data_IF_326963974195
#
_entry.id   IF_326963974195
#
_cell.length_a   1.000
_cell.length_b   1.000
_cell.length_c   1.000
_cell.angle_alpha   90.00
_cell.angle_beta   90.00
_cell.angle_gamma   90.00
#
_symmetry.space_group_name_H-M   'P 1'
#
loop_
_entity.id
_entity.type
_entity.pdbx_description
1 polymer ?
#
# COMPACT_ATOMS: atom_id res chain seq x y z
N UNK A 1 -24.32 -29.83 5.93
CA UNK A 1 -23.88 -30.34 7.07
C UNK A 1 -24.00 -31.42 7.61
N UNK A 2 -23.07 -32.38 7.28
CA UNK A 2 -22.94 -34.01 7.53
C UNK A 2 -23.67 -34.07 9.22
N UNK A 3 -24.11 -35.53 9.26
CA UNK A 3 -24.50 -36.04 10.54
C UNK A 3 -23.20 -36.06 11.80
N UNK A 4 -22.17 -36.38 10.94
CA UNK A 4 -20.95 -36.64 11.83
C UNK A 4 -19.45 -35.73 11.47
N UNK A 5 -20.54 -34.33 10.56
CA UNK A 5 -19.21 -33.25 10.91
C UNK A 5 -19.29 -32.80 11.91
N UNK A 6 -17.91 -32.58 12.73
CA UNK A 6 -17.05 -32.38 14.05
C UNK A 6 -17.18 -30.89 13.84
N UNK A 7 -16.93 -29.61 14.63
CA UNK A 7 -16.95 -28.58 15.15
C UNK A 7 -15.50 -28.11 14.26
N UNK A 8 -13.99 -28.71 14.89
CA UNK A 8 -13.08 -28.41 13.93
C UNK A 8 -12.36 -27.05 14.55
N UNK A 9 -13.24 -26.64 15.15
CA UNK A 9 -12.38 -25.16 15.68
C UNK A 9 -10.76 -25.65 16.61
N UNK A 10 -10.05 -24.37 16.23
CA UNK A 10 -8.80 -24.97 16.67
C UNK A 10 -8.72 -24.62 18.48
N UNK A 11 -8.09 -25.05 19.36
CA UNK A 11 -8.06 -24.68 20.59
C UNK A 11 -6.99 -23.69 20.87
N UNK A 12 -6.18 -24.04 20.17
CA UNK A 12 -4.60 -22.61 20.41
C UNK A 12 -5.02 -21.73 19.93
N UNK A 13 -4.22 -20.77 21.20
CA UNK A 13 -4.27 -19.62 20.43
C UNK A 13 -3.62 -19.22 19.56
N UNK A 14 -2.68 -19.66 19.00
CA UNK A 14 -1.75 -19.62 17.41
C UNK A 14 -2.00 -20.42 16.82
N UNK A 15 -2.39 -19.99 15.70
CA UNK A 15 -2.76 -20.97 14.50
C UNK A 15 -1.58 -21.40 14.07
N UNK A 16 -0.65 -20.90 13.94
CA UNK A 16 1.10 -21.42 13.27
C UNK A 16 1.42 -22.27 14.02
N UNK A 17 1.05 -22.76 15.26
CA UNK A 17 2.00 -24.13 16.35
C UNK A 17 1.09 -25.18 15.73
N UNK A 18 1.34 -26.20 15.19
CA UNK A 18 1.14 -27.72 14.69
C UNK A 18 0.44 -28.53 16.46
N UNK A 19 -0.35 -28.11 16.92
CA UNK A 19 -0.49 -29.02 18.65
C UNK A 19 -1.59 -30.30 18.47
N UNK A 20 -2.72 -29.91 16.84
CA UNK A 20 -3.54 -30.52 16.34
C UNK A 20 -5.18 -31.02 17.40
N UNK A 21 -4.88 -29.79 18.43
CA UNK A 21 -6.10 -29.58 19.67
C UNK A 21 -7.21 -29.16 18.80
N UNK A 22 -8.35 -29.86 18.14
CA UNK A 22 -9.19 -29.46 17.47
C UNK A 22 -10.38 -29.95 18.51
N UNK A 23 -11.82 -28.93 18.41
CA UNK A 23 -12.66 -29.09 19.21
C UNK A 23 -13.65 -30.91 17.89
N UNK A 24 -13.38 -32.09 19.11
CA UNK A 24 -14.14 -32.79 18.52
C UNK A 24 -15.62 -33.47 18.56
N UNK A 25 -16.73 -31.90 19.45
CA UNK A 25 -17.54 -31.64 19.48
C UNK A 25 -18.87 -31.99 17.92
N UNK A 26 -19.94 -32.80 17.79
CA UNK A 26 -20.44 -32.88 16.60
C UNK A 26 -20.93 -31.07 16.62
N UNK A 27 -20.72 -30.77 15.43
CA UNK A 27 -20.97 -29.83 14.70
C UNK A 27 -22.20 -29.03 15.32
N UNK A 28 -23.32 -29.57 15.31
CA UNK A 28 -24.70 -29.40 15.61
C UNK A 28 -25.06 -29.33 17.05
N UNK A 29 -24.26 -29.63 17.77
CA UNK A 29 -24.13 -30.27 19.39
C UNK A 29 -23.25 -28.61 19.71
N UNK A 30 -21.94 -28.58 18.94
CA UNK A 30 -21.25 -27.58 19.51
C UNK A 30 -21.66 -26.07 19.58
N UNK A 31 -22.08 -25.77 21.43
CA UNK A 31 -22.59 -24.70 21.54
C UNK A 31 -21.63 -23.42 21.60
N UNK A 32 -20.24 -24.15 22.32
CA UNK A 32 -18.82 -22.96 22.03
C UNK A 32 -18.73 -22.28 21.43
N UNK A 33 -18.28 -23.17 20.25
CA UNK A 33 -17.80 -22.77 18.79
C UNK A 33 -19.02 -22.78 17.50
N UNK A 34 -19.78 -21.81 18.53
CA UNK A 34 -21.36 -21.77 17.17
C UNK A 34 -20.60 -20.41 16.10
N UNK A 35 -20.95 -21.22 15.10
CA UNK A 35 -20.44 -20.75 13.57
C UNK A 35 -18.80 -20.28 13.56
N UNK A 36 -17.79 -20.67 14.49
CA UNK A 36 -16.42 -20.23 14.42
C UNK A 36 -15.66 -19.94 12.94
N UNK A 37 -16.32 -20.66 11.83
CA UNK A 37 -15.67 -21.43 10.49
C UNK A 37 -16.08 -19.82 10.05
N UNK A 38 -16.98 -19.10 9.89
CA UNK A 38 -17.91 -18.19 9.29
C UNK A 38 -17.40 -16.93 9.85
N UNK A 39 -17.26 -16.91 11.25
CA UNK A 39 -16.55 -15.95 12.23
C UNK A 39 -14.82 -15.46 11.78
N UNK A 40 -14.54 -16.43 11.88
CA UNK A 40 -13.07 -16.54 11.52
C UNK A 40 -12.96 -16.23 10.13
N UNK A 41 -13.64 -16.73 9.24
CA UNK A 41 -13.53 -16.04 7.76
C UNK A 41 -14.04 -14.73 7.29
N UNK A 42 -14.91 -13.93 8.20
CA UNK A 42 -15.13 -12.56 7.76
C UNK A 42 -13.89 -11.86 8.96
N UNK A 43 -13.32 -12.67 9.84
CA UNK A 43 -12.35 -11.33 10.96
C UNK A 43 -11.43 -11.49 9.86
N UNK A 44 -10.89 -12.76 9.12
CA UNK A 44 -9.63 -12.64 7.83
C UNK A 44 -10.30 -11.48 6.94
N UNK A 45 -11.20 -11.62 6.59
CA UNK A 45 -11.62 -10.77 5.28
C UNK A 45 -11.59 -9.36 5.89
N UNK A 46 -12.05 -9.14 7.24
CA UNK A 46 -11.80 -7.76 7.65
C UNK A 46 -10.53 -7.26 7.61
N UNK A 47 -9.70 -8.32 7.84
CA UNK A 47 -8.06 -7.71 8.06
C UNK A 47 -7.71 -8.01 6.69
N UNK A 48 -8.00 -8.72 5.77
CA UNK A 48 -7.67 -8.36 4.20
C UNK A 48 -7.98 -7.04 4.13
N UNK A 49 -8.84 -6.82 4.09
CA UNK A 49 -9.65 -5.17 3.54
C UNK A 49 -8.86 -3.72 4.03
N UNK A 50 -8.18 -4.15 5.42
CA UNK A 50 -7.43 -2.88 6.28
C UNK A 50 -6.37 -2.72 5.53
N UNK A 51 -6.01 -4.06 5.52
CA UNK A 51 -4.25 -4.23 4.58
C UNK A 51 -4.37 -3.73 3.25
N UNK A 52 -5.32 -4.07 2.59
CA UNK A 52 -5.91 -3.42 1.22
C UNK A 52 -6.24 -1.71 1.24
N UNK A 53 -6.17 -1.46 2.17
CA UNK A 53 -7.13 0.21 2.03
C UNK A 53 -5.52 0.73 2.47
N UNK A 54 -4.83 0.00 3.62
CA UNK A 54 -3.18 0.67 3.75
C UNK A 54 -2.38 0.87 2.59
N UNK A 55 -2.05 -0.15 1.69
CA UNK A 55 -1.93 -0.33 0.22
C UNK A 55 -2.53 0.75 -0.50
N UNK A 56 -3.36 1.11 -0.74
CA UNK A 56 -4.36 2.09 -1.87
C UNK A 56 -3.96 3.34 -1.15
N UNK A 57 -3.92 3.73 -0.02
CA UNK A 57 -3.23 4.95 0.83
C UNK A 57 -1.93 5.41 0.33
N UNK A 58 -0.84 4.22 0.33
CA UNK A 58 0.01 4.44 0.56
C UNK A 58 0.80 4.57 -0.76
N UNK A 59 -0.16 3.58 -2.34
CA UNK A 59 0.33 4.44 -3.43
C UNK A 59 -0.26 5.44 -3.91
N UNK A 60 -1.19 6.13 -3.40
CA UNK A 60 -1.85 7.36 -3.68
C UNK A 60 -0.51 8.21 -3.28
N UNK A 61 -0.37 8.29 -2.51
CA UNK A 61 0.56 9.44 -1.10
C UNK A 61 2.64 9.04 -2.68
N UNK A 62 2.28 7.71 -3.16
CA UNK A 62 3.75 8.21 -3.96
C UNK A 62 3.36 8.22 -5.36
N UNK A 63 1.97 8.41 -5.74
CA UNK A 63 1.62 9.00 -7.11
C UNK A 63 1.92 10.32 -6.56
N UNK A 64 1.26 10.96 -5.55
CA UNK A 64 1.40 12.76 -5.33
C UNK A 64 3.38 12.95 -5.24
N UNK A 65 3.82 12.21 -4.26
CA UNK A 65 4.55 12.39 -4.67
C UNK A 65 5.69 12.68 -6.13
N UNK A 66 5.49 11.34 -6.17
CA UNK A 66 5.88 11.77 -8.05
C UNK A 66 5.54 12.31 -8.75
N UNK A 67 4.19 12.79 -8.78
CA UNK A 67 3.94 14.49 -9.77
C UNK A 67 3.98 15.36 -8.82
N UNK A 68 4.66 15.53 -7.64
CA UNK A 68 5.27 16.74 -7.04
C UNK A 68 6.99 16.96 -8.12
N UNK A 69 7.33 15.88 -7.11
CA UNK A 69 8.52 15.96 -7.91
C UNK A 69 8.85 16.16 -9.44
N UNK A 70 7.97 15.88 -10.30
CA UNK A 70 8.04 16.09 -12.04
C UNK A 70 7.71 17.01 -12.05
N UNK A 71 6.60 17.76 -11.68
CA UNK A 71 6.15 19.35 -11.78
C UNK A 71 7.04 20.35 -11.46
N UNK A 72 8.16 19.73 -10.11
CA UNK A 72 9.57 20.64 -9.34
C UNK A 72 10.57 20.56 -11.01
N UNK A 73 10.79 19.71 -11.10
CA UNK A 73 11.95 19.50 -12.78
C UNK A 73 10.95 20.12 -13.43
N UNK A 74 10.23 20.36 -13.94
CA UNK A 74 9.60 21.10 -15.15
C UNK A 74 9.82 22.75 -14.73
N UNK A 75 9.58 23.48 -13.49
CA UNK A 75 9.94 24.74 -12.73
C UNK A 75 11.66 24.82 -12.97
N UNK A 76 12.31 23.75 -12.40
CA UNK A 76 13.81 23.64 -12.59
C UNK A 76 14.34 24.18 -13.59
N UNK A 77 13.48 23.29 -14.50
CA UNK A 77 14.18 23.89 -16.11
C UNK A 77 13.80 24.91 -17.11
N UNK A 78 12.67 25.69 -16.50
CA UNK A 78 12.49 26.93 -16.45
C UNK A 78 13.61 28.26 -15.78
N UNK A 79 13.85 28.16 -15.06
CA UNK A 79 14.66 28.31 -13.76
C UNK A 79 16.39 28.60 -14.32
N UNK A 80 16.51 27.48 -14.91
CA UNK A 80 18.06 27.06 -15.60
C UNK A 80 18.50 26.69 -16.82
N UNK A 81 17.68 27.29 -17.65
CA UNK A 81 17.36 27.54 -19.31
C UNK A 81 18.53 28.43 -19.45
N UNK A 82 19.24 29.03 -19.22
CA UNK A 82 20.42 29.81 -19.24
C UNK A 82 21.34 29.55 -18.08
N UNK A 83 22.44 28.99 -18.18
CA UNK A 83 23.78 29.16 -17.71
C UNK A 83 24.70 30.25 -17.94
N UNK A 84 24.81 31.29 -16.88
CA UNK A 84 25.49 32.54 -16.42
C UNK A 84 27.42 32.21 -16.55
N UNK A 85 28.36 31.97 -17.61
CA UNK A 85 29.52 32.26 -16.92
C UNK A 85 29.85 33.61 -16.17
N UNK A 86 30.65 33.20 -15.33
CA UNK A 86 31.07 33.77 -14.44
C UNK A 86 32.65 34.57 -14.35
N UNK A 87 33.57 34.14 -15.18
CA UNK A 87 34.99 34.40 -15.80
C UNK A 87 34.92 35.50 -16.15
N UNK A 88 35.83 36.13 -15.50
CA UNK A 88 36.07 37.92 -15.61
C UNK A 88 36.92 37.76 -16.53
N UNK A 89 37.45 36.96 -17.26
CA UNK A 89 38.34 36.60 -18.57
C UNK A 89 37.42 36.63 -19.48
N UNK A 90 36.66 36.03 -19.86
CA UNK A 90 35.69 35.69 -21.09
C UNK A 90 34.07 36.21 -20.52
N UNK A 91 34.15 37.37 -20.85
CA UNK A 91 32.45 37.83 -20.24
C UNK A 91 31.75 37.92 -21.54
N UNK A 92 30.57 36.82 -21.67
CA UNK A 92 29.65 36.63 -22.61
C UNK A 92 29.06 37.17 -23.21
N UNK A 93 28.65 37.49 -24.60
CA UNK A 93 28.19 38.62 -25.63
C UNK A 93 26.78 38.07 -24.92
N UNK A 94 25.89 38.84 -24.72
CA UNK A 94 24.61 38.86 -24.43
C UNK A 94 23.80 38.95 -25.93
N UNK A 95 23.12 37.74 -26.59
CA UNK A 95 22.86 37.97 -27.90
C UNK A 95 21.70 38.96 -28.32
N UNK A 96 22.04 39.91 -28.98
CA UNK A 96 21.36 41.25 -28.94
C UNK A 96 20.38 40.22 -30.16
N UNK A 97 18.98 40.99 -29.56
CA UNK A 97 17.36 40.63 -30.32
C UNK A 97 17.47 41.65 -31.25
N UNK A 98 18.05 41.07 -32.52
CA UNK A 98 17.48 41.80 -33.83
C UNK A 98 16.35 42.16 -34.15
N UNK A 99 15.80 43.35 -33.57
CA UNK A 99 14.67 44.33 -33.95
C UNK A 99 14.86 44.13 -35.34
N UNK A 100 14.28 43.72 -35.99
CA UNK A 100 13.97 43.52 -38.22
C UNK A 100 12.91 44.54 -38.05
N UNK A 101 13.36 45.86 -38.81
CA UNK A 101 12.50 46.35 -39.44
C UNK A 101 12.14 45.98 -41.04
#
# INVERSE_FOLDING_TARGET
IGQDEVCGCSLVTNVFDETGELCRAPKRKCVKHFCWEKLRRAEIDMERLRWWMALDDLFEKERTIRMSMSNRMGVLGLMLHQSVDHDPMTPMTTPQIRDSN
#
